data_IF_015970091351
#
_entry.id   IF_015970091351
#
_cell.length_a   1.000
_cell.length_b   1.000
_cell.length_c   1.000
_cell.angle_alpha   90.00
_cell.angle_beta   90.00
_cell.angle_gamma   90.00
#
_symmetry.space_group_name_H-M   'P 1'
#
loop_
_entity.id
_entity.type
_entity.pdbx_description
1 polymer ?
#
# COMPACT_ATOMS: atom_id res chain seq x y z
N UNK A 1 -5.14 -48.53 -45.67
CA UNK A 1 -3.82 -48.50 -46.81
C UNK A 1 -2.75 -47.15 -46.71
N UNK A 2 -1.63 -46.98 -46.40
CA UNK A 2 -0.76 -46.20 -46.67
C UNK A 2 -0.53 -44.98 -46.11
N UNK A 3 0.99 -45.32 -45.04
CA UNK A 3 1.40 -44.98 -44.48
C UNK A 3 1.89 -43.20 -45.15
N UNK A 4 2.13 -42.19 -44.27
CA UNK A 4 3.19 -41.14 -45.11
C UNK A 4 3.71 -40.66 -43.81
N UNK A 5 5.16 -41.73 -43.40
CA UNK A 5 5.85 -40.43 -42.28
C UNK A 5 6.52 -39.57 -43.00
N UNK A 6 6.39 -38.22 -41.96
CA UNK A 6 7.04 -37.22 -42.60
C UNK A 6 7.18 -36.60 -40.85
N UNK A 7 9.04 -37.17 -41.17
CA UNK A 7 10.03 -36.46 -40.27
C UNK A 7 10.21 -35.31 -40.29
N UNK A 8 9.85 -34.14 -39.21
CA UNK A 8 10.11 -33.33 -38.56
C UNK A 8 10.72 -32.97 -36.57
N UNK A 9 11.62 -32.96 -36.98
CA UNK A 9 11.99 -32.90 -35.93
C UNK A 9 12.48 -30.91 -35.93
N UNK A 10 11.35 -30.51 -35.33
CA UNK A 10 11.29 -29.15 -34.62
C UNK A 10 10.97 -29.15 -33.16
N UNK A 11 11.65 -28.84 -31.69
CA UNK A 11 11.26 -29.14 -30.44
C UNK A 11 9.96 -28.36 -30.69
N UNK A 12 8.51 -28.89 -30.70
CA UNK A 12 7.41 -27.99 -30.97
C UNK A 12 7.01 -27.92 -29.35
N UNK A 13 7.48 -26.31 -29.94
CA UNK A 13 6.79 -25.33 -28.68
C UNK A 13 5.40 -25.36 -29.18
N UNK A 14 4.12 -25.56 -28.66
CA UNK A 14 2.56 -25.63 -28.44
C UNK A 14 2.53 -24.17 -29.23
N UNK A 15 2.31 -23.71 -30.51
CA UNK A 15 1.78 -22.62 -31.06
C UNK A 15 0.19 -21.98 -30.52
N UNK A 16 0.07 -22.28 -29.51
CA UNK A 16 -1.10 -21.90 -28.97
C UNK A 16 -1.11 -21.16 -27.71
N UNK A 17 0.03 -21.17 -27.39
CA UNK A 17 0.32 -19.95 -25.97
C UNK A 17 0.94 -18.91 -26.63
N UNK A 18 0.58 -17.90 -25.82
CA UNK A 18 1.07 -16.28 -25.99
C UNK A 18 2.58 -16.69 -25.94
N UNK A 19 3.03 -16.78 -24.82
CA UNK A 19 4.43 -17.16 -24.22
C UNK A 19 4.98 -17.77 -25.32
N UNK A 20 4.54 -19.24 -25.94
CA UNK A 20 5.73 -19.30 -27.16
C UNK A 20 5.18 -18.33 -28.22
N UNK A 21 4.67 -18.29 -28.37
CA UNK A 21 4.54 -16.59 -29.93
C UNK A 21 5.63 -15.76 -29.51
N UNK A 22 5.99 -15.23 -28.43
CA UNK A 22 6.93 -14.60 -27.79
C UNK A 22 8.48 -15.00 -28.29
N UNK A 23 8.57 -16.05 -27.63
CA UNK A 23 10.04 -16.47 -27.63
C UNK A 23 9.91 -17.38 -28.86
N UNK A 24 9.56 -17.93 -30.28
CA UNK A 24 9.41 -18.23 -31.22
C UNK A 24 9.81 -16.40 -32.19
N UNK A 25 8.98 -15.58 -31.97
CA UNK A 25 9.62 -14.53 -32.32
C UNK A 25 11.14 -13.63 -32.12
N UNK A 26 11.16 -14.20 -30.85
CA UNK A 26 12.47 -13.74 -30.51
C UNK A 26 13.55 -14.29 -30.85
N UNK A 27 13.34 -15.73 -30.90
CA UNK A 27 14.30 -17.16 -31.93
C UNK A 27 14.65 -16.19 -33.13
N UNK A 28 13.25 -15.90 -33.78
CA UNK A 28 13.06 -15.75 -35.23
C UNK A 28 14.32 -14.42 -35.82
N UNK A 29 14.22 -13.18 -35.01
CA UNK A 29 14.86 -11.86 -34.62
C UNK A 29 16.26 -12.37 -34.60
N UNK A 30 16.64 -13.01 -33.52
CA UNK A 30 18.18 -13.82 -33.36
C UNK A 30 18.54 -14.21 -34.62
N UNK A 31 17.59 -15.35 -34.95
CA UNK A 31 18.34 -16.10 -36.29
C UNK A 31 18.55 -15.09 -37.63
N UNK A 32 17.30 -13.79 -37.89
CA UNK A 32 17.85 -13.03 -38.78
C UNK A 32 18.90 -11.72 -38.71
N UNK A 33 19.19 -11.63 -37.51
CA UNK A 33 19.93 -10.32 -36.97
C UNK A 33 21.15 -10.74 -36.11
N UNK A 34 22.24 -12.06 -36.48
CA UNK A 34 22.95 -12.65 -35.65
C UNK A 34 24.32 -11.71 -35.15
N UNK A 35 24.38 -10.48 -35.92
CA UNK A 35 25.20 -9.67 -35.06
C UNK A 35 24.86 -8.61 -33.93
N UNK A 36 23.47 -8.74 -34.06
CA UNK A 36 23.23 -7.82 -33.10
C UNK A 36 22.23 -8.59 -31.55
N UNK A 37 23.13 -8.21 -30.58
CA UNK A 37 22.51 -8.73 -29.51
C UNK A 37 20.53 -8.77 -29.44
N UNK A 38 20.27 -9.98 -29.00
CA UNK A 38 18.71 -10.14 -29.02
C UNK A 38 18.07 -10.71 -27.68
N UNK A 39 18.01 -9.73 -26.60
CA UNK A 39 17.49 -9.86 -25.13
C UNK A 39 16.39 -10.09 -25.02
N UNK A 40 15.11 -10.85 -24.53
CA UNK A 40 14.11 -10.98 -23.99
C UNK A 40 13.86 -10.22 -22.88
N UNK A 41 12.95 -8.99 -22.80
CA UNK A 41 13.24 -8.46 -21.17
C UNK A 41 11.89 -9.15 -20.55
N UNK A 42 11.83 -9.58 -19.87
CA UNK A 42 10.50 -9.92 -18.78
C UNK A 42 10.31 -10.17 -17.36
N UNK A 43 8.73 -9.70 -16.72
CA UNK A 43 9.08 -10.04 -15.56
C UNK A 43 8.50 -11.52 -15.32
N UNK A 44 7.95 -12.30 -15.98
CA UNK A 44 7.76 -13.62 -15.92
C UNK A 44 8.62 -14.39 -15.95
N UNK A 45 9.17 -15.11 -14.92
CA UNK A 45 10.08 -15.66 -14.63
C UNK A 45 10.29 -17.13 -15.10
N UNK A 46 8.89 -17.38 -16.03
CA UNK A 46 9.01 -19.22 -16.27
C UNK A 46 9.18 -18.66 -17.93
N UNK A 47 8.97 -17.73 -18.42
CA UNK A 47 9.29 -17.05 -19.69
C UNK A 47 10.88 -16.82 -19.96
N UNK A 48 11.15 -16.22 -18.70
CA UNK A 48 12.71 -16.14 -19.00
C UNK A 48 13.33 -17.80 -18.71
N UNK A 49 12.73 -18.26 -18.01
CA UNK A 49 13.55 -19.76 -17.75
C UNK A 49 13.61 -20.56 -19.17
N UNK A 50 12.66 -20.33 -20.02
CA UNK A 50 11.91 -20.49 -21.56
C UNK A 50 13.29 -20.54 -22.40
N UNK A 51 13.31 -18.81 -22.23
CA UNK A 51 14.13 -17.80 -23.84
C UNK A 51 15.88 -18.80 -22.60
N UNK A 52 15.83 -18.93 -22.03
CA UNK A 52 17.40 -19.10 -21.85
C UNK A 52 17.67 -20.80 -22.06
N UNK A 53 16.43 -21.69 -21.92
CA UNK A 53 16.18 -23.16 -22.07
C UNK A 53 16.37 -22.97 -24.16
N UNK A 54 16.02 -22.23 -24.74
CA UNK A 54 16.21 -22.06 -26.19
C UNK A 54 17.31 -21.54 -26.78
N UNK A 55 18.39 -20.98 -25.60
CA UNK A 55 19.52 -19.94 -26.08
C UNK A 55 19.64 -18.55 -26.67
N UNK A 56 18.03 -18.12 -25.72
CA UNK A 56 17.94 -16.94 -26.18
C UNK A 56 18.28 -16.03 -24.66
N UNK A 57 19.34 -14.99 -24.39
CA UNK A 57 19.33 -14.19 -23.76
C UNK A 57 18.38 -13.41 -22.94
N UNK A 58 17.91 -13.35 -21.77
CA UNK A 58 16.80 -13.16 -21.50
C UNK A 58 16.92 -11.98 -19.74
N UNK A 59 16.81 -11.29 -19.53
CA UNK A 59 16.60 -10.10 -18.93
C UNK A 59 15.79 -9.63 -17.66
N UNK A 60 15.45 -9.72 -16.62
CA UNK A 60 14.36 -9.36 -15.72
C UNK A 60 14.33 -7.68 -15.87
N UNK A 61 12.92 -7.12 -15.95
CA UNK A 61 12.17 -5.92 -15.96
C UNK A 61 13.09 -4.96 -14.39
N UNK A 62 14.38 -4.64 -14.36
CA UNK A 62 14.64 -4.04 -13.07
C UNK A 62 14.17 -2.39 -12.59
N UNK A 63 13.46 -1.99 -13.78
CA UNK A 63 13.69 -0.25 -13.75
C UNK A 63 12.58 0.06 -12.70
N UNK A 64 11.77 -0.78 -11.63
CA UNK A 64 10.57 -0.77 -11.13
C UNK A 64 11.22 -1.39 -9.82
N UNK A 65 11.91 -1.85 -9.51
CA UNK A 65 12.60 -2.65 -8.30
C UNK A 65 12.72 -1.58 -7.09
N UNK A 66 12.52 -2.05 -5.91
CA UNK A 66 12.93 -1.12 -5.06
C UNK A 66 13.12 -2.23 -3.88
N UNK A 67 14.14 -2.43 -3.26
CA UNK A 67 14.75 -3.23 -2.35
C UNK A 67 14.04 -3.16 -0.91
N UNK A 68 13.54 -4.05 -0.22
CA UNK A 68 13.07 -3.75 0.89
C UNK A 68 14.11 -3.46 2.00
N UNK A 69 14.85 -3.26 2.21
CA UNK A 69 15.90 -3.13 3.08
C UNK A 69 16.37 -1.53 2.76
N UNK A 70 16.10 -0.83 1.57
CA UNK A 70 16.43 0.25 1.41
C UNK A 70 14.61 1.34 1.73
N UNK A 71 13.96 0.38 2.05
CA UNK A 71 12.51 1.03 2.24
C UNK A 71 12.49 2.44 3.45
N UNK A 72 12.32 3.40 2.77
CA UNK A 72 12.23 4.53 3.70
C UNK A 72 10.73 4.44 4.61
N UNK A 73 11.39 4.68 6.15
CA UNK A 73 10.53 3.80 6.48
C UNK A 73 9.06 5.19 7.29
N UNK A 74 9.65 6.45 6.93
CA UNK A 74 8.79 7.66 7.30
C UNK A 74 8.93 7.88 8.35
N UNK A 75 10.10 7.29 9.34
CA UNK A 75 10.06 7.47 10.79
C UNK A 75 11.64 7.90 11.12
N UNK A 76 12.11 8.89 11.97
CA UNK A 76 12.89 8.93 12.79
C UNK A 76 13.01 9.19 13.93
N UNK A 77 14.67 8.89 14.39
CA UNK A 77 14.71 9.17 16.06
C UNK A 77 15.50 10.44 16.24
N UNK A 78 15.78 11.42 17.07
CA UNK A 78 16.39 12.73 16.72
C UNK A 78 16.88 12.73 18.35
N UNK A 79 17.81 12.33 19.54
CA UNK A 79 18.03 12.72 20.61
C UNK A 79 18.80 14.32 20.31
N UNK A 80 18.75 15.22 21.02
CA UNK A 80 18.64 16.90 21.28
C UNK A 80 19.17 16.92 22.31
N UNK A 81 19.58 17.91 23.08
CA UNK A 81 19.98 18.94 24.25
C UNK A 81 18.27 18.83 24.61
N UNK A 82 18.26 19.05 26.04
CA UNK A 82 17.22 19.46 26.86
C UNK A 82 16.41 21.02 26.67
N UNK A 83 17.23 21.74 26.23
CA UNK A 83 16.95 22.74 25.86
C UNK A 83 16.07 23.10 24.68
N UNK A 84 16.59 22.33 23.27
CA UNK A 84 16.07 21.97 22.36
C UNK A 84 14.53 21.81 22.50
N UNK A 85 14.45 20.38 23.59
CA UNK A 85 13.12 19.77 23.57
C UNK A 85 11.99 21.08 24.66
N UNK A 86 12.44 21.76 25.30
CA UNK A 86 12.25 22.86 25.59
C UNK A 86 11.41 23.72 24.90
N UNK A 87 12.55 24.10 23.72
CA UNK A 87 12.24 25.48 22.71
C UNK A 87 10.66 25.07 21.97
N UNK A 88 11.17 23.45 21.60
CA UNK A 88 9.96 22.67 20.45
C UNK A 88 8.58 22.91 21.54
N UNK A 89 8.72 22.84 22.90
CA UNK A 89 7.28 22.42 23.57
C UNK A 89 6.94 23.89 23.47
N UNK A 90 7.58 24.69 23.60
CA UNK A 90 7.29 26.58 24.00
C UNK A 90 6.98 26.88 22.54
N UNK A 91 7.37 26.93 21.69
CA UNK A 91 7.18 27.42 20.42
C UNK A 91 6.58 26.67 18.88
N UNK A 92 6.19 25.12 19.45
CA UNK A 92 5.76 24.35 18.44
C UNK A 92 6.90 23.65 16.88
N UNK A 93 7.55 24.98 17.06
CA UNK A 93 8.96 24.90 15.92
C UNK A 93 10.50 24.41 16.60
N UNK A 94 11.13 23.68 15.38
CA UNK A 94 12.55 23.63 16.16
C UNK A 94 13.66 23.23 14.57
N UNK A 95 14.27 24.49 14.35
CA UNK A 95 14.81 24.27 13.04
C UNK A 95 15.58 22.93 12.87
N UNK A 96 15.69 22.68 11.74
CA UNK A 96 16.75 21.38 11.31
C UNK A 96 17.65 21.62 10.77
N UNK A 97 19.18 20.54 11.01
CA UNK A 97 20.53 20.87 10.56
C UNK A 97 20.07 20.79 8.92
N UNK A 98 20.68 22.49 8.05
CA UNK A 98 20.87 22.16 6.90
C UNK A 98 21.68 21.70 6.46
N UNK A 99 22.72 20.52 7.22
CA UNK A 99 24.07 20.05 6.52
C UNK A 99 22.82 18.56 6.00
N UNK A 100 21.83 17.70 6.64
CA UNK A 100 21.40 17.00 6.32
C UNK A 100 19.58 17.00 5.82
N UNK A 101 19.86 15.95 4.86
CA UNK A 101 18.63 15.69 4.02
C UNK A 101 17.38 15.25 4.75
N UNK A 102 16.04 15.93 5.02
CA UNK A 102 15.05 15.46 5.88
C UNK A 102 13.60 15.08 4.71
N UNK A 103 13.25 14.65 4.73
CA UNK A 103 11.70 14.17 3.56
C UNK A 103 10.63 14.61 4.55
N UNK A 104 9.83 15.87 3.82
CA UNK A 104 8.80 15.92 3.83
C UNK A 104 7.69 15.36 4.47
N UNK A 105 7.10 15.58 5.55
CA UNK A 105 6.11 14.67 6.34
C UNK A 105 6.46 13.70 6.99
N UNK A 106 8.16 13.28 6.78
CA UNK A 106 8.83 12.29 7.90
C UNK A 106 8.90 12.63 9.28
N UNK A 107 7.99 11.38 10.01
CA UNK A 107 7.84 11.65 11.49
C UNK A 107 8.94 11.51 11.88
N UNK A 108 9.35 12.18 13.34
CA UNK A 108 10.25 12.31 14.06
C UNK A 108 9.79 12.02 15.73
N UNK A 109 10.14 11.00 16.62
CA UNK A 109 10.31 11.20 17.58
C UNK A 109 11.65 12.04 18.57
N UNK A 110 11.41 13.08 18.74
CA UNK A 110 12.24 13.86 19.35
C UNK A 110 12.91 14.09 20.91
N UNK A 111 14.24 13.46 21.30
CA UNK A 111 14.13 12.49 22.74
C UNK A 111 14.74 13.54 23.55
N UNK A 112 14.85 13.85 24.49
CA UNK A 112 15.73 14.52 25.67
C UNK A 112 16.76 13.59 25.84
N UNK A 113 18.24 14.16 25.36
CA UNK A 113 19.49 13.38 26.09
C UNK A 113 19.80 13.28 27.32
N UNK A 114 19.50 13.74 28.16
CA UNK A 114 19.25 13.57 29.87
C UNK A 114 17.96 12.94 30.40
N UNK A 115 16.52 13.15 29.56
CA UNK A 115 15.70 11.83 30.15
C UNK A 115 14.92 11.46 28.58
N UNK A 116 15.22 9.77 28.18
CA UNK A 116 14.09 9.69 26.81
C UNK A 116 13.04 9.68 27.65
N UNK A 117 12.21 9.51 28.81
CA UNK A 117 11.00 9.82 28.86
C UNK A 117 10.42 11.25 28.76
N UNK A 118 10.97 12.17 28.48
CA UNK A 118 10.78 13.22 27.89
C UNK A 118 10.86 13.12 26.49
N UNK A 119 10.12 12.55 25.73
CA UNK A 119 10.03 12.91 24.31
C UNK A 119 8.61 13.86 23.74
N UNK A 120 8.89 14.03 22.76
CA UNK A 120 8.28 14.61 22.05
C UNK A 120 7.84 14.08 20.67
N UNK A 121 6.60 13.96 19.73
CA UNK A 121 6.19 13.04 19.07
C UNK A 121 6.30 14.44 17.48
N UNK A 122 6.83 14.37 16.82
CA UNK A 122 6.71 15.82 15.66
C UNK A 122 6.96 15.04 14.51
N UNK A 123 6.70 16.01 13.62
CA UNK A 123 6.83 15.58 11.74
C UNK A 123 7.83 16.59 11.79
N UNK A 124 8.76 16.27 10.46
CA UNK A 124 9.45 17.59 9.63
C UNK A 124 8.03 18.47 8.69
N UNK A 125 8.37 20.02 8.37
CA UNK A 125 7.67 20.42 7.69
C UNK A 125 7.17 20.07 6.28
N UNK A 126 6.26 20.75 5.28
CA UNK A 126 6.16 20.67 4.24
C UNK A 126 7.51 20.86 3.27
N UNK A 127 8.52 22.12 3.99
CA UNK A 127 9.66 22.42 3.29
C UNK A 127 10.94 21.63 3.47
N UNK A 128 11.07 20.55 4.71
CA UNK A 128 12.59 19.62 5.18
C UNK A 128 13.08 20.58 5.49
N UNK A 129 12.56 21.81 6.48
CA UNK A 129 13.42 22.50 7.46
C UNK A 129 13.36 22.67 9.02
N UNK A 130 11.91 22.61 9.78
CA UNK A 130 11.40 22.43 10.66
C UNK A 130 10.97 21.20 10.92
N UNK A 131 11.32 20.86 12.50
CA UNK A 131 10.14 19.79 12.93
C UNK A 131 8.98 20.90 13.63
N UNK A 132 7.75 19.99 13.44
CA UNK A 132 6.44 20.75 13.64
C UNK A 132 5.75 19.74 14.42
N UNK A 133 4.23 20.31 15.22
CA UNK A 133 3.97 19.42 16.45
C UNK A 133 2.94 18.59 15.18
N UNK A 134 2.49 17.41 15.98
CA UNK A 134 1.27 16.53 14.99
C UNK A 134 0.01 16.82 16.03
N UNK A 135 -0.89 16.42 14.94
CA UNK A 135 -2.33 16.34 15.63
C UNK A 135 -2.89 15.24 16.35
N UNK A 136 -3.02 16.22 18.00
CA UNK A 136 -3.13 15.35 19.28
C UNK A 136 -4.48 14.33 18.94
N UNK A 137 -4.23 13.22 18.87
CA UNK A 137 -5.03 12.42 18.85
C UNK A 137 -5.41 10.92 20.26
N UNK A 138 -4.80 11.57 21.40
CA UNK A 138 -4.89 10.84 22.46
C UNK A 138 -6.46 10.34 23.07
N UNK A 139 -6.98 11.16 22.70
CA UNK A 139 -8.67 11.28 23.17
C UNK A 139 -9.29 9.79 21.70
N UNK A 140 -8.51 10.16 20.75
CA UNK A 140 -9.00 8.71 19.85
C UNK A 140 -9.58 9.15 18.78
N UNK A 141 -10.05 8.33 18.00
CA UNK A 141 -10.34 8.61 16.33
C UNK A 141 -11.56 7.55 16.25
N UNK A 142 -12.59 7.93 16.07
CA UNK A 142 -14.06 6.98 16.04
C UNK A 142 -13.55 5.90 16.61
N UNK A 143 -13.62 5.76 18.37
CA UNK A 143 -13.54 4.99 19.11
C UNK A 143 -12.17 4.25 19.00
N UNK A 144 -11.35 4.61 18.25
CA UNK A 144 -9.62 3.94 17.91
C UNK A 144 -8.59 4.96 19.04
N UNK A 145 -8.10 4.46 19.97
CA UNK A 145 -7.27 5.06 20.37
C UNK A 145 -5.91 4.57 19.93
N UNK A 146 -4.71 5.50 20.09
CA UNK A 146 -3.57 5.43 19.71
C UNK A 146 -2.75 4.05 20.69
N UNK A 147 -2.49 3.19 20.33
CA UNK A 147 -1.59 2.23 21.44
C UNK A 147 -0.12 2.75 21.47
N UNK A 148 0.54 3.37 20.26
CA UNK A 148 2.06 3.65 20.27
C UNK A 148 1.86 4.84 19.46
N UNK A 149 3.82 5.23 19.84
CA UNK A 149 3.55 5.87 18.46
C UNK A 149 3.61 6.44 17.07
N UNK A 150 3.46 4.64 16.28
CA UNK A 150 3.74 5.28 14.80
C UNK A 150 2.00 4.81 14.78
N UNK A 151 1.22 4.34 15.18
CA UNK A 151 -0.15 4.75 15.31
C UNK A 151 -0.90 6.07 15.97
N UNK A 152 0.31 7.00 16.23
CA UNK A 152 -0.63 8.14 16.68
C UNK A 152 0.37 9.03 15.63
N UNK A 153 1.39 8.91 14.79
CA UNK A 153 1.97 9.26 13.58
C UNK A 153 1.04 8.69 12.22
N UNK A 154 0.73 7.56 12.52
CA UNK A 154 -0.22 7.19 11.09
C UNK A 154 -2.07 7.79 11.57
N UNK A 155 -2.11 8.63 12.65
CA UNK A 155 -3.55 9.36 12.85
C UNK A 155 -3.31 10.56 12.63
N UNK A 156 -2.41 11.17 12.68
CA UNK A 156 -1.99 12.47 12.24
C UNK A 156 -1.87 12.50 10.53
N UNK A 157 -1.04 11.54 9.92
CA UNK A 157 -0.97 11.65 8.14
C UNK A 157 -2.34 11.86 7.64
N UNK A 158 -3.29 10.40 8.31
CA UNK A 158 -4.67 10.19 7.86
C UNK A 158 -5.70 11.71 8.23
N UNK A 159 -5.56 12.77 9.56
CA UNK A 159 -6.43 13.58 9.64
C UNK A 159 -6.01 14.76 9.09
N UNK A 160 -4.11 15.43 8.51
CA UNK A 160 -4.06 16.21 7.93
C UNK A 160 -4.73 16.28 6.61
N UNK A 161 -5.09 17.76 6.24
CA UNK A 161 -5.81 17.82 4.99
C UNK A 161 -4.94 18.27 3.84
N UNK A 162 -3.55 18.19 4.58
CA UNK A 162 -2.40 18.97 3.30
C UNK A 162 -2.00 17.75 2.73
N UNK A 163 -2.14 16.33 3.40
CA UNK A 163 -1.32 15.18 3.02
C UNK A 163 -2.68 14.43 2.15
N UNK A 164 -2.36 14.58 1.12
CA UNK A 164 -3.31 13.89 -0.10
C UNK A 164 -3.34 12.45 -0.40
N UNK A 165 -2.07 11.55 -0.31
CA UNK A 165 -1.62 10.29 -0.14
C UNK A 165 -0.73 9.80 0.97
N UNK A 166 -1.38 8.64 1.81
CA UNK A 166 -1.07 8.50 2.93
C UNK A 166 -0.55 7.06 2.31
N UNK A 167 0.70 6.60 2.84
CA UNK A 167 0.65 4.76 2.52
C UNK A 167 1.22 4.16 4.49
N UNK A 168 0.53 3.15 4.81
CA UNK A 168 1.04 2.44 6.20
C UNK A 168 1.23 1.50 5.84
N UNK A 169 2.42 1.38 6.06
CA UNK A 169 3.06 -0.21 5.73
C UNK A 169 3.00 -0.73 7.13
N UNK A 170 3.17 -2.16 7.33
CA UNK A 170 3.30 -3.39 8.42
C UNK A 170 3.01 -4.40 8.12
N UNK A 171 2.92 -5.15 9.22
CA UNK A 171 2.11 -6.59 9.27
C UNK A 171 0.97 -6.84 9.81
N UNK A 172 0.25 -8.23 9.45
CA UNK A 172 -0.81 -8.25 9.65
C UNK A 172 -1.05 -7.57 11.16
N UNK A 173 -2.14 -7.45 12.09
CA UNK A 173 -2.30 -6.99 13.09
C UNK A 173 -1.91 -6.22 13.87
N UNK A 174 -1.22 -4.97 13.09
CA UNK A 174 -0.60 -3.42 13.16
C UNK A 174 -1.71 -2.42 13.16
N UNK A 175 -3.34 -2.98 12.87
CA UNK A 175 -3.95 -1.77 12.63
C UNK A 175 -4.57 -0.95 11.71
N UNK A 176 -3.57 -1.25 10.72
CA UNK A 176 -3.14 -0.05 9.03
C UNK A 176 -5.01 -0.33 8.84
N UNK A 177 -5.37 -1.21 8.27
CA UNK A 177 -6.70 -0.99 7.93
C UNK A 177 -7.62 -0.26 8.55
N UNK A 178 -7.65 -0.46 10.32
CA UNK A 178 -8.59 -0.38 11.00
C UNK A 178 -8.48 0.76 11.19
N UNK A 179 -7.18 2.09 11.50
CA UNK A 179 -6.76 3.44 11.64
C UNK A 179 -7.51 4.17 10.57
N UNK A 180 -7.17 3.77 9.22
CA UNK A 180 -7.46 4.10 7.64
C UNK A 180 -8.99 4.47 8.19
N UNK A 181 -9.61 2.98 8.64
CA UNK A 181 -10.96 3.13 8.30
C UNK A 181 -11.33 4.49 9.52
N UNK A 182 -11.67 4.40 10.73
CA UNK A 182 -11.36 5.15 11.38
C UNK A 182 -11.43 6.33 11.37
N UNK A 183 -9.89 6.36 10.70
CA UNK A 183 -9.49 8.34 10.19
C UNK A 183 -10.97 8.68 8.83
N UNK A 184 -11.25 7.59 7.96
CA UNK A 184 -12.30 8.01 6.91
C UNK A 184 -13.37 8.41 7.38
N UNK A 185 -14.42 7.40 8.84
CA UNK A 185 -15.38 7.83 9.46
C UNK A 185 -15.52 8.91 9.93
N UNK A 186 -14.45 9.30 10.38
CA UNK A 186 -14.23 10.71 11.54
C UNK A 186 -14.79 11.63 10.06
N UNK A 187 -13.82 12.01 8.95
CA UNK A 187 -13.79 12.89 8.43
C UNK A 187 -14.66 13.36 7.17
N UNK A 188 -15.88 11.86 6.96
CA UNK A 188 -16.63 11.46 5.99
C UNK A 188 -18.19 11.89 7.28
N UNK A 189 -18.34 11.18 8.26
CA UNK A 189 -19.80 10.98 8.87
C UNK A 189 -19.76 12.45 9.99
N UNK A 190 -18.42 12.49 10.91
CA UNK A 190 -18.21 13.54 11.57
C UNK A 190 -18.06 14.91 11.09
N UNK A 191 -16.87 14.87 10.13
CA UNK A 191 -16.64 16.21 9.80
C UNK A 191 -16.93 16.87 8.47
N UNK A 192 -17.62 15.85 7.98
CA UNK A 192 -18.08 16.20 6.65
C UNK A 192 -17.20 16.88 5.64
N UNK A 193 -16.14 16.35 5.54
CA UNK A 193 -15.18 16.85 4.65
C UNK A 193 -14.75 16.23 3.15
N UNK A 194 -15.65 15.09 3.00
CA UNK A 194 -15.54 14.34 2.58
C UNK A 194 -16.75 13.68 2.15
N UNK A 195 -17.27 13.38 0.69
CA UNK A 195 -18.70 12.85 0.45
C UNK A 195 -19.08 11.67 1.02
N UNK A 196 -17.87 10.62 0.57
CA UNK A 196 -17.67 9.06 1.31
C UNK A 196 -16.60 8.54 1.48
N UNK A 197 -16.58 7.39 2.29
CA UNK A 197 -15.56 6.56 2.22
C UNK A 197 -15.35 5.31 1.51
N UNK A 198 -14.41 5.34 0.49
CA UNK A 198 -14.78 4.49 -0.13
C UNK A 198 -13.35 3.21 -0.27
N UNK A 199 -13.57 2.12 0.32
CA UNK A 199 -12.49 0.56 0.84
C UNK A 199 -12.40 -0.19 -0.64
N UNK A 200 -11.71 -0.02 -1.47
CA UNK A 200 -11.03 -1.07 -2.34
C UNK A 200 -10.32 -2.13 -1.92
N UNK A 201 -10.29 -3.37 -2.63
CA UNK A 201 -9.46 -3.75 -2.56
C UNK A 201 -8.70 -4.51 -3.68
N UNK A 202 -7.24 -5.10 -4.41
CA UNK A 202 -6.94 -5.84 -5.08
C UNK A 202 -7.76 -7.57 -5.29
N UNK A 203 -8.49 -7.91 -6.45
CA UNK A 203 -8.92 -9.47 -6.22
C UNK A 203 -7.82 -10.03 -6.89
N UNK A 204 -7.62 -11.07 -6.04
CA UNK A 204 -6.44 -11.98 -6.51
C UNK A 204 -7.49 -13.47 -7.12
N UNK A 205 -7.60 -14.18 -8.26
CA UNK A 205 -7.66 -15.07 -8.65
C UNK A 205 -7.02 -16.21 -7.91
N UNK A 206 -7.20 -16.60 -6.56
CA UNK A 206 -6.11 -17.78 -6.37
C UNK A 206 -6.70 -19.02 -6.97
N UNK A 207 -6.12 -19.24 -8.28
CA UNK A 207 -6.10 -20.62 -8.95
C UNK A 207 -6.98 -20.89 -9.78
N UNK A 208 -8.32 -20.09 -9.37
CA UNK A 208 -9.57 -20.52 -10.32
C UNK A 208 -10.41 -19.43 -10.40
N UNK A 209 -10.53 -18.99 -11.67
CA UNK A 209 -11.17 -17.91 -12.60
C UNK A 209 -12.64 -17.97 -11.46
N UNK A 210 -12.70 -16.71 -10.99
CA UNK A 210 -14.41 -16.55 -10.69
C UNK A 210 -15.20 -16.54 -11.32
N UNK A 211 -15.38 -16.90 -12.57
CA UNK A 211 -16.38 -17.70 -13.55
C UNK A 211 -16.61 -18.74 -13.32
N UNK A 212 -16.18 -19.53 -12.21
CA UNK A 212 -16.76 -21.04 -12.02
C UNK A 212 -17.70 -20.98 -10.82
N UNK A 213 -17.52 -19.67 -10.00
CA UNK A 213 -18.52 -19.94 -8.83
C UNK A 213 -19.68 -19.44 -9.37
N UNK A 214 -21.08 -20.00 -8.52
CA UNK A 214 -22.30 -19.67 -9.04
C UNK A 214 -22.87 -18.53 -8.17
N UNK A 215 -23.70 -17.44 -8.79
CA UNK A 215 -24.03 -16.35 -8.19
C UNK A 215 -23.44 -14.86 -8.48
N UNK A 216 -24.18 -14.08 -8.21
CA UNK A 216 -24.09 -12.77 -8.43
C UNK A 216 -22.39 -11.99 -8.60
N UNK A 217 -21.91 -11.22 -9.33
CA UNK A 217 -20.36 -10.64 -8.62
C UNK A 217 -20.21 -10.36 -7.35
N UNK A 218 -21.09 -9.38 -6.87
CA UNK A 218 -20.78 -8.89 -5.52
C UNK A 218 -20.71 -10.41 -4.84
N UNK A 219 -21.58 -11.40 -4.66
CA UNK A 219 -21.88 -12.63 -3.96
C UNK A 219 -20.36 -13.46 -4.18
N UNK A 220 -19.22 -13.34 -5.07
CA UNK A 220 -18.42 -13.75 -5.42
C UNK A 220 -17.18 -13.15 -4.61
N UNK A 221 -17.02 -11.66 -5.07
CA UNK A 221 -16.47 -10.94 -4.00
C UNK A 221 -16.52 -10.97 -2.41
N UNK A 222 -17.71 -10.96 -1.64
CA UNK A 222 -18.13 -11.12 -0.46
C UNK A 222 -17.06 -11.47 0.13
N UNK A 223 -16.15 -12.53 0.17
CA UNK A 223 -15.09 -13.48 0.70
C UNK A 223 -14.20 -12.66 1.22
N UNK A 224 -13.66 -11.90 0.24
CA UNK A 224 -12.33 -10.74 -0.12
C UNK A 224 -12.99 -9.65 0.98
N UNK A 225 -14.30 -9.02 0.89
CA UNK A 225 -14.60 -8.09 1.64
C UNK A 225 -14.83 -8.11 2.64
N UNK A 226 -15.20 -9.26 3.48
CA UNK A 226 -15.86 -9.53 4.87
C UNK A 226 -14.59 -9.25 5.79
N UNK A 227 -12.87 -8.99 5.88
CA UNK A 227 -12.55 -8.15 6.45
C UNK A 227 -12.80 -6.84 7.01
N UNK A 228 -13.03 -6.37 6.09
CA UNK A 228 -13.70 -4.88 5.81
C UNK A 228 -15.08 -5.06 6.51
N UNK A 229 -16.06 -5.47 6.71
CA UNK A 229 -17.40 -5.64 7.36
C UNK A 229 -17.16 -5.93 8.37
N UNK A 230 -16.19 -6.65 8.71
CA UNK A 230 -15.65 -6.93 10.35
C UNK A 230 -15.35 -6.18 11.07
N UNK A 231 -14.35 -5.09 10.30
CA UNK A 231 -13.49 -3.84 11.08
C UNK A 231 -14.56 -2.87 10.62
N UNK A 232 -15.17 -2.57 9.71
CA UNK A 232 -16.78 -1.76 10.08
C UNK A 232 -17.44 -1.74 11.73
N UNK A 233 -17.84 -3.41 11.41
CA UNK A 233 -18.70 -3.90 12.31
C UNK A 233 -18.24 -3.26 13.73
N UNK A 234 -17.09 -4.32 13.90
CA UNK A 234 -16.31 -3.40 15.28
C UNK A 234 -15.78 -1.86 15.60
N UNK A 235 -15.47 -0.94 14.34
CA UNK A 235 -15.53 0.14 14.65
C UNK A 235 -17.07 1.27 14.91
N UNK A 236 -18.05 0.57 14.43
CA UNK A 236 -19.46 1.13 14.68
C UNK A 236 -19.90 0.71 16.39
N UNK A 237 -19.39 -0.70 16.57
CA UNK A 237 -19.67 -1.01 18.01
C UNK A 237 -18.81 0.02 19.17
N UNK A 238 -17.39 0.44 18.83
CA UNK A 238 -16.46 0.99 19.48
C UNK A 238 -17.26 2.86 19.84
N UNK A 239 -18.29 3.05 18.76
CA UNK A 239 -18.62 4.53 18.97
C UNK A 239 -20.03 4.44 19.11
N UNK A 240 -20.51 3.50 19.53
CA UNK A 240 -22.32 3.93 19.97
C UNK A 240 -22.64 4.74 21.11
N UNK A 241 -21.23 5.18 21.77
CA UNK A 241 -21.80 6.15 22.96
C UNK A 241 -21.58 7.45 22.29
N UNK A 242 -21.15 8.01 20.61
CA UNK A 242 -20.81 9.40 20.14
C UNK A 242 -22.17 9.08 18.78
N UNK A 243 -22.07 7.71 17.98
CA UNK A 243 -22.94 8.04 17.05
C UNK A 243 -23.33 6.83 16.72
N UNK A 244 -24.94 7.00 16.99
CA UNK A 244 -25.80 5.25 16.77
C UNK A 244 -26.18 4.79 15.54
N UNK A 245 -25.39 5.39 14.86
CA UNK A 245 -25.23 4.63 13.13
C UNK A 245 -24.78 3.19 13.38
N UNK A 246 -25.51 1.94 12.71
CA UNK A 246 -24.73 1.13 12.88
C UNK A 246 -23.73 1.38 11.08
N UNK A 247 -23.10 0.07 11.07
CA UNK A 247 -22.58 -0.17 9.94
C UNK A 247 -23.56 -0.18 8.61
N UNK A 248 -24.57 -1.16 8.84
CA UNK A 248 -25.44 -1.44 7.75
C UNK A 248 -26.21 -0.13 7.32
N UNK A 249 -26.39 1.10 8.39
CA UNK A 249 -26.97 2.48 7.83
C UNK A 249 -25.81 3.37 7.26
N UNK A 250 -24.74 3.11 7.40
CA UNK A 250 -23.78 3.46 6.78
C UNK A 250 -23.57 3.09 5.63
N UNK A 251 -23.60 2.09 5.37
CA UNK A 251 -23.45 1.57 3.72
C UNK A 251 -24.58 2.01 3.04
N UNK A 252 -26.16 1.57 3.77
CA UNK A 252 -27.52 1.93 3.23
C UNK A 252 -27.35 3.22 2.99
N UNK A 253 -27.02 4.49 3.47
CA UNK A 253 -26.55 6.14 2.98
C UNK A 253 -25.67 6.48 2.10
N UNK A 254 -25.01 5.90 1.39
CA UNK A 254 -23.79 5.54 0.71
C UNK A 254 -22.48 6.63 0.86
N UNK A 255 -22.23 6.25 2.64
CA UNK A 255 -21.38 7.07 3.32
C UNK A 255 -20.36 6.57 3.05
N UNK A 256 -20.54 5.16 2.69
CA UNK A 256 -19.43 4.10 3.24
C UNK A 256 -19.61 3.01 1.89
N UNK A 257 -18.50 3.00 0.76
CA UNK A 257 -18.59 2.27 -0.43
C UNK A 257 -17.49 1.16 0.06
N UNK A 258 -17.78 -0.47 -0.37
CA UNK A 258 -16.68 -1.32 -0.04
C UNK A 258 -16.53 -2.20 -1.73
N UNK A 259 -15.56 -1.97 -2.53
CA UNK A 259 -15.38 -2.18 -3.66
C UNK A 259 -14.49 -3.37 -4.19
N UNK A 260 -14.65 -3.88 -5.32
CA UNK A 260 -13.74 -4.44 -6.08
C UNK A 260 -12.81 -3.48 -6.77
N UNK A 261 -11.22 -3.24 -6.77
CA UNK A 261 -10.69 -2.28 -7.31
C UNK A 261 -11.22 -2.22 -8.77
N UNK A 262 -10.92 -3.54 -9.69
CA UNK A 262 -11.57 -3.48 -10.59
C UNK A 262 -12.74 -2.76 -11.11
N UNK A 263 -13.71 -2.03 -10.17
CA UNK A 263 -14.72 -1.28 -10.32
C UNK A 263 -14.49 0.39 -10.63
N UNK A 264 -12.99 0.90 -9.93
CA UNK A 264 -12.51 2.21 -10.20
C UNK A 264 -11.84 2.75 -11.57
N UNK A 265 -11.82 1.38 -12.21
CA UNK A 265 -11.21 1.79 -13.82
C UNK A 265 -12.26 2.79 -14.46
N UNK A 266 -11.97 3.71 -15.18
CA UNK A 266 -12.67 4.58 -15.70
C UNK A 266 -13.52 5.38 -15.31
N UNK A 267 -13.40 5.30 -13.82
CA UNK A 267 -14.38 6.49 -13.22
C UNK A 267 -13.42 7.67 -12.85
N UNK A 268 -13.33 9.15 -12.62
CA UNK A 268 -13.08 10.09 -11.68
C UNK A 268 -13.49 9.81 -10.38
N UNK A 269 -12.27 9.73 -9.40
CA UNK A 269 -12.31 9.77 -8.09
C UNK A 269 -12.35 11.13 -7.33
N UNK A 270 -13.03 11.84 -7.43
CA UNK A 270 -13.58 13.45 -7.01
C UNK A 270 -14.27 13.43 -5.44
N UNK A 271 -13.59 14.45 -4.48
CA UNK A 271 -14.00 14.35 -3.23
C UNK A 271 -14.39 13.20 -1.99
N UNK A 272 -13.24 12.23 -2.18
CA UNK A 272 -13.38 11.22 -1.32
C UNK A 272 -12.32 10.70 -0.71
N UNK A 273 -12.31 10.00 0.37
CA UNK A 273 -11.73 9.50 1.41
C UNK A 273 -11.35 7.95 0.78
N UNK A 274 -10.40 7.86 0.11
CA UNK A 274 -10.19 6.29 -0.35
C UNK A 274 -9.18 5.38 -0.46
N UNK A 275 -9.59 4.12 0.35
CA UNK A 275 -8.12 3.30 1.20
C UNK A 275 -8.59 2.36 -0.26
N UNK A 276 -7.07 1.76 -0.55
CA UNK A 276 -6.76 0.29 -1.40
C UNK A 276 -5.92 0.16 0.08
N UNK A 277 -7.02 -1.06 0.28
CA UNK A 277 -6.41 -2.12 0.99
C UNK A 277 -5.36 -3.79 0.61
N UNK A 278 -4.72 -3.85 1.04
CA UNK A 278 -3.99 -4.70 0.45
C UNK A 278 -3.11 -4.55 -0.51
N UNK A 279 -2.46 -3.30 -0.77
CA UNK A 279 -1.91 -2.62 -2.12
C UNK A 279 -0.57 -3.44 -2.19
N UNK A 280 0.05 -3.95 -1.55
CA UNK A 280 1.60 -4.96 -2.31
C UNK A 280 0.95 -5.94 -3.24
N UNK A 281 -0.40 -6.26 -3.15
CA UNK A 281 -0.82 -7.27 -4.55
C UNK A 281 -0.94 -6.51 -6.02
N UNK A 282 -0.87 -5.18 -5.38
CA UNK A 282 -0.87 -3.87 -6.99
C UNK A 282 0.68 -4.75 -7.62
N UNK A 283 0.66 -4.18 -9.27
CA UNK A 283 1.28 -4.29 -9.71
C UNK A 283 1.72 -2.17 -10.07
N UNK A 284 3.05 -2.27 -10.00
CA UNK A 284 3.49 -0.77 -10.12
C UNK A 284 2.27 -0.07 -11.16
N UNK A 285 2.22 -0.65 -12.53
CA UNK A 285 1.08 0.29 -13.36
C UNK A 285 -0.32 0.43 -12.49
N UNK A 286 -0.65 -0.79 -12.48
CA UNK A 286 -2.16 -0.42 -11.68
C UNK A 286 -2.20 0.64 -10.26
N UNK A 287 -1.25 0.63 -9.59
CA UNK A 287 -0.95 1.94 -8.39
C UNK A 287 -0.88 3.07 -9.86
N UNK A 288 -0.39 3.43 -10.13
CA UNK A 288 -0.16 4.60 -11.19
C UNK A 288 -1.49 4.97 -11.69
N UNK A 289 -1.85 3.72 -12.39
CA UNK A 289 -3.31 4.03 -12.68
C UNK A 289 -4.32 4.78 -11.85
N UNK A 290 -4.44 3.95 -10.49
CA UNK A 290 -5.53 4.17 -9.55
C UNK A 290 -4.87 5.40 -9.26
N UNK A 291 -3.73 6.23 -9.00
CA UNK A 291 -3.21 7.50 -8.60
C UNK A 291 -3.63 8.66 -9.73
N UNK A 292 -3.37 8.40 -10.84
CA UNK A 292 -3.76 9.08 -11.87
C UNK A 292 -5.54 9.41 -12.04
N UNK A 293 -6.26 8.58 -11.13
CA UNK A 293 -7.88 9.13 -11.48
C UNK A 293 -8.55 9.83 -9.97
N UNK A 294 -7.21 9.83 -9.26
CA UNK A 294 -7.64 10.85 -7.97
C UNK A 294 -7.91 12.38 -8.23
N UNK A 295 -9.39 13.35 -8.19
CA UNK A 295 -9.76 14.15 -8.53
C UNK A 295 -9.31 14.99 -6.87
N UNK A 296 -9.73 16.31 -7.87
CA UNK A 296 -10.04 17.47 -6.43
C UNK A 296 -10.15 16.92 -5.46
N UNK A 297 -10.01 17.26 -4.37
CA UNK A 297 -10.58 16.87 -2.68
C UNK A 297 -10.36 15.51 -2.25
N UNK A 298 -9.64 15.00 -2.92
CA UNK A 298 -9.73 13.24 -2.56
C UNK A 298 -8.29 13.28 -1.76
N UNK A 299 -8.99 12.31 -0.69
CA UNK A 299 -7.38 12.00 0.08
C UNK A 299 -7.22 10.15 -0.34
N UNK A 300 -6.56 10.03 -0.93
CA UNK A 300 -5.76 8.21 -0.97
C UNK A 300 -5.27 7.50 0.22
N UNK A 301 -5.09 6.90 0.49
CA UNK A 301 -4.41 5.26 1.35
C UNK A 301 -4.42 4.11 0.67
N UNK A 302 -2.96 3.88 1.21
CA UNK A 302 -2.74 2.62 0.71
C UNK A 302 -2.24 1.76 2.11
N UNK A 303 -2.54 0.90 2.46
CA UNK A 303 -2.37 -0.08 3.56
C UNK A 303 -1.70 -1.32 2.50
N UNK A 304 -0.97 -1.82 3.40
CA UNK A 304 0.03 -2.93 2.64
C UNK A 304 0.90 -3.82 4.10
N UNK A 305 1.21 -4.80 3.68
CA UNK A 305 2.18 -6.01 3.96
C UNK A 305 3.14 -6.52 2.59
N UNK A 306 4.47 -5.97 2.58
CA UNK A 306 5.11 -6.34 1.92
C UNK A 306 5.80 -7.52 1.26
N UNK A 307 5.26 -7.85 2.76
CA UNK A 307 5.73 -9.85 2.75
C UNK A 307 4.91 -10.93 2.92
N UNK A 308 3.44 -10.30 2.36
CA UNK A 308 2.29 -10.92 2.65
C UNK A 308 1.88 -10.90 1.06
N UNK A 309 2.61 -11.28 0.26
CA UNK A 309 2.04 -10.84 -1.50
C UNK A 309 1.66 -12.39 -1.91
N UNK A 310 0.41 -12.27 -2.15
CA UNK A 310 -0.65 -13.50 -3.05
C UNK A 310 -0.60 -13.13 -5.00
N UNK A 311 -0.17 -12.19 -5.07
CA UNK A 311 0.02 -11.72 -6.59
C UNK A 311 0.79 -12.16 -7.27
N UNK A 312 0.93 -13.76 -7.83
CA UNK A 312 1.79 -14.65 -8.13
C UNK A 312 2.83 -13.15 -9.40
N UNK A 313 2.01 -12.70 -9.58
CA UNK A 313 3.08 -11.36 -11.01
C UNK A 313 3.90 -10.29 -10.36
N UNK A 314 3.78 -10.10 -8.61
CA UNK A 314 4.48 -9.52 -7.87
C UNK A 314 5.17 -9.98 -6.90
N UNK A 315 6.40 -9.45 -6.85
CA UNK A 315 7.34 -9.55 -5.47
C UNK A 315 7.60 -8.48 -4.38
N UNK A 316 8.26 -8.61 -3.99
CA UNK A 316 8.73 -7.64 -2.29
C UNK A 316 9.15 -6.82 -2.99
N UNK A 317 10.07 -6.77 -3.80
CA UNK A 317 10.93 -5.81 -4.48
C UNK A 317 10.30 -4.96 -5.63
N UNK A 318 9.26 -5.77 -6.28
CA UNK A 318 8.44 -4.68 -7.58
C UNK A 318 6.68 -4.97 -8.04
N UNK A 319 6.21 -4.30 -6.56
CA UNK A 319 5.08 -4.37 -6.28
C UNK A 319 4.68 -2.99 -6.18
N UNK A 320 3.17 -2.88 -6.72
CA UNK A 320 2.89 -1.18 -6.79
C UNK A 320 3.13 -0.74 -5.51
N UNK A 321 2.89 -1.14 -4.38
CA UNK A 321 3.00 -0.36 -2.55
C UNK A 321 4.14 0.04 -2.84
N UNK A 322 5.23 -0.62 -2.74
CA UNK A 322 6.77 -0.24 -2.43
C UNK A 322 7.48 0.74 -3.76
N UNK A 323 6.58 0.75 -5.05
CA UNK A 323 6.82 1.66 -6.05
C UNK A 323 6.40 3.08 -5.64
N UNK A 324 4.82 2.86 -5.03
CA UNK A 324 4.33 4.14 -4.55
C UNK A 324 4.91 4.83 -3.70
N UNK A 325 5.62 4.23 -2.47
CA UNK A 325 6.37 4.67 -1.19
C UNK A 325 7.78 5.26 -1.46
N UNK A 326 8.57 4.47 -2.45
CA UNK A 326 9.78 5.22 -3.49
C UNK A 326 9.35 6.66 -4.26
N UNK A 327 8.37 6.59 -4.86
CA UNK A 327 8.39 7.95 -5.79
C UNK A 327 7.72 8.90 -4.87
N UNK A 328 7.01 8.90 -3.95
CA UNK A 328 6.31 10.04 -3.14
C UNK A 328 7.18 10.60 -2.36
N UNK A 329 8.32 9.82 -1.29
CA UNK A 329 8.45 10.50 -0.16
C UNK A 329 9.26 11.93 -0.22
N UNK A 330 9.55 12.00 -1.01
CA UNK A 330 10.04 13.71 -1.15
C UNK A 330 8.89 14.74 -1.74
N UNK A 331 7.44 14.21 -1.57
CA UNK A 331 6.81 14.95 -2.09
C UNK A 331 5.95 15.39 -0.91
N UNK A 332 5.80 16.68 -0.51
CA UNK A 332 4.88 17.58 0.52
C UNK A 332 3.68 17.18 0.74
N UNK A 333 3.29 16.38 -0.24
CA UNK A 333 1.77 16.35 -0.20
C UNK A 333 1.27 14.57 -0.10
N UNK A 334 2.64 13.78 0.44
CA UNK A 334 2.73 12.47 0.73
C UNK A 334 2.82 12.00 2.16
N UNK A 335 2.50 11.16 2.59
CA UNK A 335 3.35 10.56 4.21
C UNK A 335 3.10 9.06 4.18
N UNK A 336 4.38 8.82 4.97
CA UNK A 336 4.59 6.99 4.68
C UNK A 336 4.84 6.82 6.17
N UNK A 337 4.53 6.00 6.87
CA UNK A 337 4.52 5.18 8.17
C UNK A 337 4.46 3.82 8.12
N UNK A 338 5.84 3.21 8.91
CA UNK A 338 5.76 1.86 8.70
C UNK A 338 5.40 1.46 10.72
N UNK A 339 4.35 0.69 10.32
CA UNK A 339 3.43 0.18 11.52
C UNK A 339 4.09 -1.05 11.92
N UNK A 340 5.75 -0.99 13.14
CA UNK A 340 6.41 -2.22 13.49
C UNK A 340 5.48 -3.28 14.69
N UNK A 341 4.86 -2.57 15.79
CA UNK A 341 4.29 -3.09 16.67
C UNK A 341 2.78 -4.24 15.90
N UNK A 342 2.83 -5.08 16.26
CA UNK A 342 1.61 -5.72 16.25
C UNK A 342 0.70 -5.75 17.69
N UNK A 343 -0.68 -5.27 17.39
CA UNK A 343 -1.52 -5.50 18.39
C UNK A 343 -2.32 -6.37 18.38
N UNK A 344 -1.63 -7.56 18.66
CA UNK A 344 -2.36 -9.46 18.56
C UNK A 344 -2.60 -9.62 20.04
N UNK A 345 -3.31 -10.47 20.14
CA UNK A 345 -3.64 -11.69 21.11
C UNK A 345 -2.01 -12.47 21.47
N UNK A 346 -1.88 -12.66 22.70
CA UNK A 346 -1.08 -13.28 23.52
C UNK A 346 -0.82 -14.36 22.28
N UNK A 347 -1.62 -15.27 21.92
CA UNK A 347 -1.91 -16.50 21.26
C UNK A 347 -1.18 -16.09 20.00
N UNK A 348 -2.13 -15.28 19.18
CA UNK A 348 -1.70 -14.88 17.98
C UNK A 348 -0.08 -14.40 17.60
N UNK A 349 0.79 -13.68 18.99
CA UNK A 349 2.08 -13.12 18.44
C UNK A 349 2.68 -14.54 18.91
N UNK A 350 2.40 -15.44 20.09
CA UNK A 350 3.07 -16.67 20.59
C UNK A 350 3.12 -17.22 19.01
N UNK A 351 2.02 -17.58 18.03
CA UNK A 351 1.87 -18.94 16.87
C UNK A 351 2.92 -17.94 16.10
N UNK A 352 2.97 -16.22 15.72
CA UNK A 352 3.88 -15.82 14.87
C UNK A 352 5.04 -15.95 14.97
N UNK A 353 5.87 -16.31 16.55
CA UNK A 353 6.96 -16.39 16.70
C UNK A 353 7.27 -17.81 16.65
N UNK A 354 6.53 -19.02 16.74
CA UNK A 354 7.05 -20.48 16.62
C UNK A 354 6.62 -21.48 15.55
N UNK A 355 5.48 -20.70 14.42
CA UNK A 355 5.26 -21.22 13.35
C UNK A 355 6.28 -20.90 12.23
#
# INVERSE_FOLDING_TARGET
>A
YKNGTSTNGDGGLNAHSVDNRILSLAASIQKAQPKNATILVSKDINLRIKADALGLAAEDYETDRVFITDLYTGMMEMTVAPEKVAVFRKSGELELDSGKKYFPNEYCTLLDESNAKKAALTKVDATGTKLIPIIDCREGVWGIKPRNREQHFALDALLDDKIKLVTLMGKAGTGKTLLAMAAGLKRVVNDREFRRLVVARPTISMGKELGFLPGSLEEKLAPWMQPIHDALEMLSDLNMGHDHRRSGDLMRSGAIVVEALSYIRGRSIANQFMIIDEAQNLTPLEAKTIITRVGNGTKIIFTGDPYQIDNPYVDSSSNGFNYVVSRFRDQAIAAHIELQKGERSELAELAANIL
#
